data_IF_822496588669
#
_entry.id   IF_822496588669
#
_cell.length_a   1.000
_cell.length_b   1.000
_cell.length_c   1.000
_cell.angle_alpha   90.00
_cell.angle_beta   90.00
_cell.angle_gamma   90.00
#
_symmetry.space_group_name_H-M   'P 1'
#
loop_
_entity.id
_entity.type
_entity.pdbx_description
1 polymer ?
#
# COMPACT_ATOMS: atom_id res chain seq x y z
N UNK A 1 -25.89 -13.03 7.07
CA UNK A 1 -25.77 -12.96 5.75
C UNK A 1 -24.83 -12.88 5.75
N UNK A 2 -23.62 -13.73 5.29
CA UNK A 2 -22.34 -13.44 4.66
C UNK A 2 -22.65 -12.55 3.26
N UNK A 3 -21.56 -11.43 3.21
CA UNK A 3 -22.16 -10.71 2.18
C UNK A 3 -20.58 -11.32 1.23
N UNK A 4 -20.97 -11.51 -0.05
CA UNK A 4 -19.78 -11.62 -0.86
C UNK A 4 -18.96 -10.25 -0.92
N UNK A 5 -17.49 -10.27 -0.74
CA UNK A 5 -16.86 -9.09 -1.31
C UNK A 5 -16.15 -9.60 -2.11
N UNK A 6 -15.72 -8.53 -3.15
CA UNK A 6 -15.06 -8.53 -4.38
C UNK A 6 -14.02 -6.95 -4.73
N UNK A 7 -12.99 -7.44 -4.49
CA UNK A 7 -11.93 -5.95 -4.55
C UNK A 7 -11.57 -6.43 -6.01
N UNK A 8 -11.20 -5.08 -6.76
CA UNK A 8 -10.92 -5.32 -8.27
C UNK A 8 -9.27 -4.62 -7.48
N UNK A 9 -8.26 -4.91 -8.30
CA UNK A 9 -6.73 -4.47 -8.37
C UNK A 9 -5.86 -4.64 -9.64
N UNK A 10 -5.19 -3.84 -10.05
CA UNK A 10 -4.71 -3.78 -11.37
C UNK A 10 -2.58 -4.23 -10.47
N UNK A 11 -2.26 -5.16 -10.98
CA UNK A 11 -1.07 -5.63 -11.13
C UNK A 11 0.00 -5.17 -12.01
N UNK A 12 1.37 -4.87 -11.80
CA UNK A 12 1.98 -4.77 -13.30
C UNK A 12 2.81 -5.97 -12.98
N UNK A 13 3.80 -6.23 -14.23
CA UNK A 13 4.67 -7.13 -14.00
C UNK A 13 6.13 -7.08 -13.23
N UNK A 14 6.38 -5.56 -13.66
CA UNK A 14 7.72 -4.60 -14.00
C UNK A 14 7.91 -3.71 -13.20
N UNK A 15 6.26 -3.01 -12.70
CA UNK A 15 6.04 -1.93 -11.78
C UNK A 15 5.49 -1.94 -11.02
N UNK A 16 5.07 -1.33 -9.73
CA UNK A 16 4.63 -1.57 -8.67
C UNK A 16 3.18 -0.54 -8.34
N UNK A 17 2.22 -0.96 -8.58
CA UNK A 17 1.15 -0.42 -8.27
C UNK A 17 0.34 0.36 -7.15
N UNK A 18 -0.20 1.25 -7.06
CA UNK A 18 -0.94 1.48 -6.27
C UNK A 18 -2.03 0.55 -6.01
N UNK A 19 -2.97 0.59 -5.45
CA UNK A 19 -4.05 0.02 -5.24
C UNK A 19 -5.04 0.22 -3.62
N UNK A 20 -5.87 0.36 -3.50
CA UNK A 20 -7.26 -0.06 -2.64
C UNK A 20 -6.40 -0.73 -1.35
N UNK A 21 -6.64 -0.57 0.22
CA UNK A 21 -6.53 -1.54 1.36
C UNK A 21 -7.57 -2.44 0.97
N UNK A 22 -7.21 -3.60 1.49
CA UNK A 22 -8.10 -4.90 1.17
C UNK A 22 -8.09 -5.71 2.59
N UNK A 23 -9.16 -5.91 3.24
CA UNK A 23 -9.37 -6.41 4.31
C UNK A 23 -10.24 -7.51 4.21
N UNK A 24 -10.32 -8.53 5.17
CA UNK A 24 -11.07 -9.55 4.95
C UNK A 24 -11.53 -10.32 6.43
N UNK A 25 -12.23 -10.81 6.58
CA UNK A 25 -12.63 -11.61 8.08
C UNK A 25 -12.30 -12.52 7.74
N UNK A 26 -11.59 -13.28 8.97
CA UNK A 26 -10.89 -14.72 9.27
C UNK A 26 -12.62 -15.51 9.35
N UNK A 27 -12.57 -16.39 8.54
CA UNK A 27 -13.33 -17.97 8.12
C UNK A 27 -14.34 -17.34 7.42
N UNK A 28 -14.36 -16.29 6.54
CA UNK A 28 -15.32 -15.53 6.08
C UNK A 28 -14.95 -16.77 4.34
N UNK A 29 -15.76 -16.58 3.69
CA UNK A 29 -15.86 -18.20 2.82
C UNK A 29 -16.26 -17.50 1.17
N UNK A 30 -16.72 -16.36 1.18
CA UNK A 30 -17.39 -15.26 -0.59
C UNK A 30 -16.47 -14.45 -0.38
N UNK A 31 -15.26 -14.32 -0.27
CA UNK A 31 -14.06 -13.40 -0.62
C UNK A 31 -13.42 -13.48 -1.99
N UNK A 32 -13.69 -13.01 -2.91
CA UNK A 32 -12.77 -12.51 -4.09
C UNK A 32 -11.82 -11.02 -4.72
N UNK A 33 -10.81 -11.69 -5.15
CA UNK A 33 -10.05 -10.30 -5.31
C UNK A 33 -9.82 -10.94 -7.37
N UNK A 34 -10.00 -9.37 -8.04
CA UNK A 34 -10.07 -9.69 -9.07
C UNK A 34 -8.96 -8.72 -9.58
N UNK A 35 -7.87 -9.04 -10.64
CA UNK A 35 -6.84 -8.77 -10.92
C UNK A 35 -7.01 -8.27 -12.27
N UNK A 36 -6.70 -7.62 -12.40
CA UNK A 36 -5.85 -6.96 -14.26
C UNK A 36 -4.68 -7.25 -14.12
N UNK A 37 -3.95 -7.71 -15.03
CA UNK A 37 -2.84 -8.59 -15.13
C UNK A 37 -1.86 -7.22 -16.61
N UNK A 38 -1.24 -6.64 -16.32
CA UNK A 38 -0.24 -5.82 -16.97
C UNK A 38 1.19 -5.89 -17.27
N UNK A 39 2.03 -5.45 -18.17
CA UNK A 39 3.59 -5.81 -18.01
C UNK A 39 3.65 -4.05 -18.82
N UNK A 40 4.44 -4.19 -18.36
CA UNK A 40 4.55 -2.12 -18.12
C UNK A 40 3.26 -1.59 -18.52
N UNK A 41 2.22 -1.38 -17.85
CA UNK A 41 0.76 -0.63 -18.24
C UNK A 41 0.38 -1.47 -19.92
N UNK A 42 0.99 -1.94 -20.03
CA UNK A 42 0.03 -2.62 -21.19
C UNK A 42 -0.68 -4.29 -20.52
N UNK A 43 -2.28 -4.45 -21.00
CA UNK A 43 -2.45 -5.62 -20.70
C UNK A 43 -2.13 -6.92 -21.08
N UNK A 44 -1.97 -7.83 -20.43
CA UNK A 44 -1.77 -8.73 -20.49
C UNK A 44 -3.01 -9.96 -21.28
N UNK A 45 -2.89 -10.33 -22.37
CA UNK A 45 -3.98 -11.73 -22.51
C UNK A 45 -3.62 -12.77 -21.57
N UNK A 46 -4.50 -12.83 -21.01
CA UNK A 46 -4.48 -14.12 -19.70
C UNK A 46 -4.73 -15.65 -20.14
N UNK A 47 -5.95 -15.42 -21.47
CA UNK A 47 -5.95 -16.69 -22.01
C UNK A 47 -4.97 -18.08 -22.14
N UNK A 48 -3.55 -17.16 -22.70
CA UNK A 48 -2.23 -17.71 -22.90
C UNK A 48 -1.32 -18.21 -22.16
N UNK A 49 -1.64 -18.24 -20.46
CA UNK A 49 -0.76 -18.45 -19.18
C UNK A 49 -1.33 -19.24 -18.53
N UNK A 50 -1.06 -20.03 -17.81
CA UNK A 50 -1.49 -20.39 -16.59
C UNK A 50 -0.99 -19.77 -15.27
N UNK A 51 -1.58 -19.84 -14.34
CA UNK A 51 -1.55 -18.75 -13.08
C UNK A 51 -1.26 -19.62 -11.57
N UNK A 52 -1.00 -18.99 -10.86
CA UNK A 52 -0.78 -19.31 -9.40
C UNK A 52 -0.41 -18.31 -8.67
N UNK A 53 -1.27 -18.50 -7.29
CA UNK A 53 -1.66 -17.47 -6.38
C UNK A 53 -0.25 -18.22 -5.26
N UNK A 54 0.91 -17.47 -4.71
CA UNK A 54 1.27 -17.42 -2.97
C UNK A 54 1.02 -16.52 -2.27
N UNK A 55 0.52 -16.82 -1.59
CA UNK A 55 0.45 -16.04 -0.24
C UNK A 55 1.33 -16.71 0.94
N UNK A 56 1.48 -15.66 1.24
CA UNK A 56 3.16 -15.56 2.78
C UNK A 56 1.46 -14.97 3.74
N UNK A 57 0.94 -16.07 4.44
CA UNK A 57 0.24 -15.90 5.49
C UNK A 57 1.68 -14.97 6.98
N UNK A 58 0.57 -14.49 8.01
CA UNK A 58 1.24 -14.09 9.13
C UNK A 58 1.78 -15.17 10.05
N UNK A 59 1.23 -16.42 10.15
CA UNK A 59 2.29 -17.37 10.71
C UNK A 59 3.57 -17.94 10.03
N UNK A 60 4.05 -17.16 9.12
CA UNK A 60 4.64 -17.35 7.76
C UNK A 60 4.74 -18.89 6.82
N UNK A 61 3.22 -19.32 7.04
CA UNK A 61 2.81 -20.32 6.08
C UNK A 61 2.49 -20.02 4.87
N UNK A 62 3.05 -20.81 3.48
CA UNK A 62 2.63 -20.72 2.88
C UNK A 62 1.81 -21.21 1.88
N UNK A 63 0.31 -20.79 1.44
CA UNK A 63 -0.84 -20.78 0.87
C UNK A 63 -0.44 -20.35 -0.47
N UNK A 64 -0.90 -22.16 -1.04
CA UNK A 64 -0.92 -21.69 -2.73
C UNK A 64 -2.25 -22.41 -3.50
N UNK A 65 -2.62 -21.25 -4.33
CA UNK A 65 -3.85 -21.61 -4.92
C UNK A 65 -4.23 -20.84 -6.40
N UNK A 66 -5.16 -22.09 -7.48
CA UNK A 66 -5.51 -21.64 -8.61
C UNK A 66 -6.10 -20.88 -8.96
N UNK A 67 -5.91 -19.29 -9.27
CA UNK A 67 -7.30 -18.62 -10.02
C UNK A 67 -7.61 -18.72 -11.12
N UNK A 68 -8.67 -18.23 -11.55
CA UNK A 68 -9.69 -18.90 -12.68
C UNK A 68 -9.70 -17.51 -13.50
N UNK A 69 -9.67 -17.56 -14.84
CA UNK A 69 -9.59 -16.61 -16.00
C UNK A 69 -10.91 -16.08 -15.92
N UNK A 70 -11.56 -15.31 -16.36
CA UNK A 70 -12.82 -14.58 -16.40
C UNK A 70 -12.73 -13.11 -17.06
N UNK A 71 -12.98 -13.59 -18.25
CA UNK A 71 -13.23 -12.06 -19.05
C UNK A 71 -12.00 -11.42 -18.81
N UNK A 72 -10.96 -11.30 -19.45
CA UNK A 72 -9.62 -10.24 -19.52
C UNK A 72 -9.38 -10.49 -17.67
N UNK A 73 -10.26 -10.92 -16.43
CA UNK A 73 -9.46 -10.84 -15.27
C UNK A 73 -8.86 -11.99 -14.88
N UNK A 74 -7.91 -11.88 -14.04
CA UNK A 74 -7.53 -13.19 -12.72
C UNK A 74 -8.18 -13.09 -12.13
N UNK A 75 -9.33 -14.06 -11.60
CA UNK A 75 -10.34 -14.02 -10.60
C UNK A 75 -9.59 -15.10 -9.42
N UNK A 76 -9.29 -14.38 -8.04
CA UNK A 76 -8.67 -15.78 -6.90
C UNK A 76 -9.73 -15.45 -5.92
N UNK A 77 -10.53 -16.52 -5.91
CA UNK A 77 -11.30 -16.87 -4.43
C UNK A 77 -10.75 -16.87 -3.66
N UNK A 78 -11.41 -16.54 -2.22
CA UNK A 78 -10.30 -16.68 -0.52
C UNK A 78 -11.02 -16.86 0.02
N UNK A 79 -10.57 -18.19 1.00
CA UNK A 79 -11.62 -18.70 1.69
C UNK A 79 -10.99 -18.81 3.07
N UNK A 80 -11.30 -19.73 3.98
CA UNK A 80 -10.60 -20.29 5.32
C UNK A 80 -9.71 -20.68 5.48
N UNK A 81 -8.64 -20.99 4.60
CA UNK A 81 -7.58 -21.55 4.39
C UNK A 81 -6.76 -20.47 4.78
N UNK A 82 -7.04 -19.20 3.45
CA UNK A 82 -6.05 -17.84 3.22
C UNK A 82 -6.53 -17.04 4.19
N UNK A 83 -7.48 -17.35 5.66
CA UNK A 83 -7.98 -16.54 6.32
C UNK A 83 -8.08 -16.70 7.36
N UNK A 84 -7.06 -18.03 7.79
CA UNK A 84 -6.94 -18.60 8.99
C UNK A 84 -6.56 -17.66 10.05
N UNK A 85 -5.62 -17.24 9.76
CA UNK A 85 -4.41 -16.21 10.63
C UNK A 85 -4.71 -14.80 10.49
N UNK A 86 -5.26 -13.96 12.15
CA UNK A 86 -5.19 -12.54 11.38
C UNK A 86 -4.01 -11.78 11.40
N UNK A 87 -4.01 -10.81 10.87
CA UNK A 87 -2.77 -9.88 10.63
C UNK A 87 -2.67 -10.01 8.81
N UNK A 88 -1.42 -9.21 8.12
CA UNK A 88 -1.17 -8.60 6.94
C UNK A 88 -0.52 -10.27 6.64
N UNK A 89 -0.91 -9.90 5.08
CA UNK A 89 -0.90 -11.33 4.29
C UNK A 89 -0.51 -11.09 2.76
N UNK A 90 0.85 -11.45 2.43
CA UNK A 90 1.49 -10.79 1.48
C UNK A 90 1.49 -12.03 -0.09
N UNK A 91 0.75 -11.78 -0.55
CA UNK A 91 0.43 -11.87 -1.85
C UNK A 91 1.33 -11.87 -2.98
N UNK A 92 1.37 -12.98 -4.34
CA UNK A 92 2.24 -12.72 -5.90
C UNK A 92 1.52 -13.81 -6.41
N UNK A 93 1.17 -13.14 -7.65
CA UNK A 93 1.02 -13.76 -9.05
C UNK A 93 2.22 -14.71 -9.65
N UNK A 94 2.31 -15.77 -9.96
CA UNK A 94 2.78 -16.70 -10.76
C UNK A 94 2.38 -16.88 -12.13
N UNK A 95 3.23 -16.46 -12.91
CA UNK A 95 2.72 -16.57 -14.31
C UNK A 95 3.86 -17.27 -15.53
N UNK A 96 3.18 -18.55 -16.04
CA UNK A 96 3.49 -19.67 -16.76
C UNK A 96 3.33 -19.57 -18.05
N UNK A 97 4.19 -19.56 -19.07
CA UNK A 97 4.33 -20.20 -20.68
C UNK A 97 5.14 -20.97 -20.49
N UNK A 98 4.72 -22.63 -20.76
CA UNK A 98 5.27 -23.72 -20.65
C UNK A 98 5.83 -23.48 -19.29
N UNK A 99 7.36 -23.45 -19.03
CA UNK A 99 8.39 -23.97 -18.65
C UNK A 99 9.05 -22.50 -17.82
N UNK A 100 8.58 -21.71 -18.52
CA UNK A 100 9.09 -19.91 -18.21
C UNK A 100 8.35 -19.77 -16.79
N UNK A 101 8.57 -19.24 -16.31
CA UNK A 101 7.98 -18.46 -15.24
C UNK A 101 8.61 -16.71 -14.64
N UNK A 102 7.47 -15.93 -14.65
CA UNK A 102 7.44 -14.25 -14.27
C UNK A 102 6.63 -14.50 -12.68
N UNK A 103 6.75 -13.40 -11.96
CA UNK A 103 5.74 -13.35 -10.56
C UNK A 103 5.65 -11.29 -10.75
N UNK A 104 4.61 -11.28 -10.57
CA UNK A 104 4.36 -9.84 -9.98
C UNK A 104 4.78 -9.48 -9.34
N UNK A 105 5.18 -8.39 -9.06
CA UNK A 105 5.20 -7.04 -7.50
C UNK A 105 3.96 -7.99 -6.64
N UNK A 106 4.14 -7.53 -5.21
CA UNK A 106 3.59 -8.07 -4.02
C UNK A 106 1.93 -7.24 -4.27
N UNK A 107 1.12 -8.30 -4.06
CA UNK A 107 -0.27 -7.73 -3.33
C UNK A 107 0.25 -7.88 -1.98
N UNK A 108 -1.23 -7.13 -1.58
CA UNK A 108 -1.44 -7.49 0.06
C UNK A 108 -2.66 -6.99 0.55
N UNK A 109 -2.88 -7.68 1.35
CA UNK A 109 -4.30 -7.98 2.21
C UNK A 109 -3.77 -8.17 3.64
N UNK A 110 -5.25 -7.39 4.35
CA UNK A 110 -5.53 -7.72 6.06
C UNK A 110 -6.58 -9.06 6.04
N UNK A 111 -6.22 -9.51 7.06
CA UNK A 111 -7.11 -10.62 7.91
C UNK A 111 -7.51 -9.84 9.26
N UNK A 112 -8.61 -9.38 9.64
CA UNK A 112 -9.02 -9.01 11.01
C UNK A 112 -10.64 -10.05 11.52
N UNK A 113 -10.52 -10.34 13.04
CA UNK A 113 -11.51 -10.69 13.61
C UNK A 113 -12.71 -10.35 12.92
N UNK A 114 -13.68 -9.17 12.66
CA UNK A 114 -14.38 -8.61 12.60
C UNK A 114 -13.76 -7.29 12.05
N UNK A 115 -14.97 -6.51 11.36
CA UNK A 115 -15.17 -4.84 10.99
C UNK A 115 -15.33 -4.40 12.47
N UNK A 116 -14.35 -3.16 12.81
CA UNK A 116 -15.03 -2.19 14.07
C UNK A 116 -15.72 -1.13 13.28
N UNK A 117 -16.65 -1.08 13.29
CA UNK A 117 -17.81 -0.24 12.43
C UNK A 117 -17.82 1.45 13.23
N UNK A 118 -17.41 1.34 14.92
CA UNK A 118 -16.89 2.45 15.21
C UNK A 118 -16.34 2.75 16.07
N UNK A 119 -14.83 2.18 15.45
CA UNK A 119 -13.27 2.53 16.46
C UNK A 119 -12.30 2.10 15.63
N UNK A 120 -11.54 3.01 14.54
CA UNK A 120 -11.01 2.95 13.41
C UNK A 120 -9.36 3.23 14.22
N UNK A 121 -9.15 2.72 15.80
CA UNK A 121 -8.27 3.43 16.41
C UNK A 121 -7.93 2.25 17.23
N UNK A 122 -7.49 0.70 16.98
CA UNK A 122 -6.18 0.38 17.35
C UNK A 122 -5.98 -1.03 16.71
N UNK A 123 -4.83 -0.72 15.55
CA UNK A 123 -3.62 -1.41 14.78
C UNK A 123 -2.78 -0.65 15.00
N UNK A 124 -1.41 -0.86 15.78
CA UNK A 124 -0.14 -0.46 15.23
C UNK A 124 -0.30 -2.48 13.99
N UNK A 125 -0.42 -1.94 12.77
CA UNK A 125 -0.09 -2.99 12.15
C UNK A 125 0.70 -2.08 11.28
N UNK A 126 2.06 -2.67 11.24
CA UNK A 126 3.35 -2.31 10.24
C UNK A 126 2.80 -2.53 9.08
N UNK A 127 2.18 -2.24 8.35
CA UNK A 127 2.41 -2.11 7.00
C UNK A 127 3.11 -2.51 6.51
N UNK A 128 3.55 -3.33 5.22
CA UNK A 128 4.26 -2.95 4.17
C UNK A 128 4.32 -1.50 3.70
N UNK A 129 4.32 -0.63 4.17
CA UNK A 129 4.13 0.41 3.53
C UNK A 129 5.41 0.33 2.51
N UNK A 130 5.08 0.86 1.38
CA UNK A 130 6.11 1.00 0.61
C UNK A 130 6.97 2.12 1.71
N UNK A 131 7.72 2.35 2.32
CA UNK A 131 8.13 3.28 3.29
C UNK A 131 8.10 4.86 2.19
N UNK A 132 6.84 5.77 2.50
CA UNK A 132 7.00 6.83 1.67
C UNK A 132 8.14 7.12 3.27
N UNK A 133 9.42 6.87 2.54
CA UNK A 133 10.50 7.15 3.85
C UNK A 133 10.49 8.98 3.72
N UNK A 134 10.33 9.45 2.86
CA UNK A 134 10.43 10.81 2.35
C UNK A 134 8.85 11.77 2.34
N UNK A 135 9.02 12.98 2.55
CA UNK A 135 8.15 13.82 1.97
C UNK A 135 8.45 14.73 1.64
N UNK A 136 7.87 15.62 0.67
CA UNK A 136 8.19 17.45 0.28
C UNK A 136 6.63 18.05 0.57
N UNK A 137 6.75 18.89 1.21
CA UNK A 137 6.25 20.16 1.36
C UNK A 137 6.49 21.34 0.55
N UNK A 138 5.74 22.26 -0.28
CA UNK A 138 6.16 23.09 -0.70
C UNK A 138 5.14 24.42 -0.12
N UNK A 139 6.10 25.30 -0.04
CA UNK A 139 5.34 26.25 0.46
C UNK A 139 5.72 27.26 -0.52
N UNK A 140 4.50 27.96 -1.04
CA UNK A 140 4.16 28.57 -1.70
C UNK A 140 3.65 30.41 -1.47
N UNK A 141 3.29 30.29 -0.60
CA UNK A 141 2.86 31.57 0.00
C UNK A 141 3.82 31.92 1.19
N UNK A 142 4.28 32.84 1.63
CA UNK A 142 5.66 33.44 2.20
C UNK A 142 4.72 33.49 3.57
N UNK A 143 5.47 32.71 4.73
CA UNK A 143 4.91 32.58 5.93
C UNK A 143 6.31 32.15 6.92
N UNK A 144 6.44 33.01 8.44
CA UNK A 144 6.77 32.45 8.92
C UNK A 144 6.81 31.09 10.17
N UNK A 145 5.31 30.61 9.75
CA UNK A 145 5.02 29.23 10.81
C UNK A 145 4.68 28.48 9.60
N UNK A 146 5.34 27.46 9.60
CA UNK A 146 5.14 26.47 8.31
C UNK A 146 4.18 24.92 8.97
N UNK A 147 2.64 24.80 9.18
CA UNK A 147 2.39 23.80 9.52
C UNK A 147 2.65 22.38 8.44
N UNK A 148 3.28 21.45 8.61
CA UNK A 148 3.38 20.55 7.32
C UNK A 148 2.72 19.33 7.63
N UNK A 149 2.04 19.03 7.28
CA UNK A 149 0.93 17.72 7.48
C UNK A 149 1.95 16.37 6.69
N UNK A 150 2.97 15.67 7.19
CA UNK A 150 3.58 14.75 6.16
C UNK A 150 3.14 13.16 6.44
N UNK A 151 2.69 12.80 6.62
CA UNK A 151 1.72 11.28 6.80
C UNK A 151 2.69 10.28 7.16
N UNK A 152 3.84 10.69 7.22
CA UNK A 152 5.31 9.23 7.61
C UNK A 152 5.38 8.60 8.89
N UNK A 153 4.05 8.86 9.50
CA UNK A 153 4.12 8.73 11.17
C UNK A 153 5.36 8.34 11.79
N UNK A 154 6.50 9.08 11.85
CA UNK A 154 7.74 9.02 12.66
C UNK A 154 7.89 10.60 12.53
N UNK A 155 8.92 10.82 13.81
CA UNK A 155 9.39 11.91 13.63
C UNK A 155 10.49 11.40 12.95
N UNK A 156 10.70 12.61 11.28
CA UNK A 156 11.40 12.61 10.21
C UNK A 156 12.91 13.44 10.23
N UNK A 157 13.29 13.35 9.97
CA UNK A 157 14.64 14.55 9.82
C UNK A 157 14.11 15.46 8.46
N UNK A 158 14.44 17.32 8.68
CA UNK A 158 13.65 18.04 8.15
C UNK A 158 14.92 18.97 7.41
N UNK A 159 14.51 18.86 6.18
CA UNK A 159 15.75 20.45 5.68
C UNK A 159 14.61 21.23 5.01
N UNK A 160 15.20 22.25 4.78
CA UNK A 160 14.54 23.30 4.67
C UNK A 160 15.41 24.13 3.61
N UNK A 161 14.28 24.74 2.40
CA UNK A 161 15.17 25.14 0.95
C UNK A 161 14.24 26.53 0.85
N UNK A 162 14.97 27.73 0.59
CA UNK A 162 14.18 28.84 -0.47
C UNK A 162 14.04 28.97 -1.62
N UNK A 163 13.41 29.88 -2.33
CA UNK A 163 12.90 29.31 -3.63
C UNK A 163 14.33 29.26 -4.93
N UNK A 164 14.98 29.69 -3.99
CA UNK A 164 16.53 29.77 -4.95
C UNK A 164 17.29 28.42 -4.14
N UNK A 165 16.72 27.60 -3.60
CA UNK A 165 17.57 26.35 -3.20
C UNK A 165 18.37 26.07 -2.06
N UNK A 166 18.65 27.45 -1.52
CA UNK A 166 19.53 27.48 -0.09
C UNK A 166 18.83 27.33 0.96
N UNK A 167 19.70 26.48 1.65
CA UNK A 167 19.27 26.13 3.09
C UNK A 167 19.03 26.86 3.85
N UNK A 168 17.70 26.85 4.96
CA UNK A 168 17.30 27.47 5.41
C UNK A 168 16.95 26.85 6.84
N UNK A 169 17.99 27.72 8.06
CA UNK A 169 17.50 26.94 9.34
C UNK A 169 16.13 27.68 10.01
N UNK A 170 15.35 26.85 10.83
CA UNK A 170 13.92 27.02 11.39
C UNK A 170 14.11 25.64 12.37
N UNK A 171 13.19 26.88 13.35
CA UNK A 171 13.02 26.00 14.92
C UNK A 171 11.66 24.83 14.68
N UNK A 172 12.13 23.95 14.77
CA UNK A 172 11.31 22.88 14.14
C UNK A 172 11.02 22.17 16.11
N UNK A 173 9.02 22.06 15.76
CA UNK A 173 8.53 21.74 16.99
C UNK A 173 7.62 20.47 15.89
N UNK A 174 7.95 18.92 16.72
CA UNK A 174 6.78 18.10 16.35
C UNK A 174 5.48 17.73 17.23
N UNK A 175 4.44 18.12 16.27
CA UNK A 175 2.97 18.51 17.18
C UNK A 175 2.52 16.87 17.51
N UNK A 176 3.11 15.90 15.83
CA UNK A 176 2.54 14.81 16.49
C UNK A 176 3.05 13.70 15.29
N UNK A 177 2.74 12.83 15.29
CA UNK A 177 3.57 11.84 14.40
C UNK A 177 3.77 11.82 12.70
N UNK A 178 3.17 12.90 12.44
CA UNK A 178 2.51 13.58 11.02
C UNK A 178 2.28 14.33 10.52
N UNK A 179 2.75 15.19 12.08
CA UNK A 179 2.73 16.73 11.70
C UNK A 179 3.74 17.47 12.56
N UNK A 180 4.04 18.23 11.87
CA UNK A 180 5.47 19.48 12.23
C UNK A 180 4.90 21.03 12.05
N UNK A 181 5.40 21.50 13.16
CA UNK A 181 5.40 22.56 12.77
C UNK A 181 7.39 23.91 12.54
N UNK A 182 7.05 24.29 11.86
CA UNK A 182 8.82 25.44 11.50
C UNK A 182 8.58 26.53 11.60
N UNK A 183 9.41 27.12 12.10
CA UNK A 183 9.50 28.46 12.59
C UNK A 183 10.69 29.31 12.26
N UNK A 184 10.46 30.65 11.34
CA UNK A 184 11.40 31.45 11.49
C UNK A 184 12.09 31.93 11.78
N UNK A 185 12.63 33.36 11.41
CA UNK A 185 13.07 35.06 12.08
C UNK A 185 12.25 35.60 11.06
N UNK A 186 12.01 35.09 9.66
CA UNK A 186 11.13 36.11 8.64
C UNK A 186 10.66 35.01 7.88
N UNK A 187 9.59 35.85 7.06
CA UNK A 187 8.27 35.06 6.09
C UNK A 187 9.16 34.59 4.40
N UNK A 188 9.23 33.60 3.96
CA UNK A 188 9.78 33.52 2.57
C UNK A 188 9.32 32.01 2.03
N UNK A 189 8.92 31.72 0.96
CA UNK A 189 8.48 30.93 0.41
C UNK A 189 9.75 29.36 -0.01
N UNK A 190 9.18 28.65 -0.09
CA UNK A 190 10.35 27.78 -0.36
C UNK A 190 9.72 26.17 -0.21
N UNK A 191 10.43 24.68 -0.07
CA UNK A 191 10.02 23.47 0.10
C UNK A 191 10.77 22.65 1.36
N UNK A 192 10.18 22.12 2.27
CA UNK A 192 10.62 21.19 3.11
C UNK A 192 10.60 19.59 2.94
N UNK A 193 11.84 19.16 2.44
CA UNK A 193 12.67 17.85 2.45
C UNK A 193 12.58 17.18 4.10
N UNK A 194 10.95 16.12 3.85
CA UNK A 194 11.27 15.53 5.28
C UNK A 194 11.46 13.82 5.08
N UNK A 195 12.62 13.52 5.83
CA UNK A 195 12.85 11.94 5.73
C UNK A 195 12.93 10.68 7.01
#
# INVERSE_FOLDING_TARGET
>A
MEIEKVYYIALDIKTRLKFEFMEFVRGDTLNKISFTITNNGQKVKLSDYAFKILLKRPDGQIVQSSPTVVVDKLVYSIGTTELEKCGLVIGTVEIYEGLDKITTKNFTYRVVNSFNVENMLDSETEYPINEITNYTHTQVVPAKIWTVHHTLNKKCSVIVVDSADNTVLGDITYIDMQTIEIKFQAEFSGKAYLN
#
